data_IF_446993650697
#
_entry.id   IF_446993650697
#
_cell.length_a   1.000
_cell.length_b   1.000
_cell.length_c   1.000
_cell.angle_alpha   90.00
_cell.angle_beta   90.00
_cell.angle_gamma   90.00
#
_symmetry.space_group_name_H-M   'P 1'
#
loop_
_entity.id
_entity.type
_entity.pdbx_description
1 polymer ?
#
# COMPACT_ATOMS: atom_id res chain seq x y z
N UNK A 1 13.19 -55.35 63.69
CA UNK A 1 12.46 -54.43 63.44
C UNK A 1 13.46 -53.45 62.65
N UNK A 2 13.39 -54.08 61.04
CA UNK A 2 12.40 -52.95 60.21
C UNK A 2 12.92 -51.80 59.87
N UNK A 3 13.15 -51.71 58.42
CA UNK A 3 13.50 -50.24 58.06
C UNK A 3 15.31 -50.07 57.98
N UNK A 4 15.34 -50.56 56.30
CA UNK A 4 15.55 -49.95 55.08
C UNK A 4 15.87 -48.61 54.25
N UNK A 5 17.37 -48.56 53.97
CA UNK A 5 17.28 -47.99 52.95
C UNK A 5 19.11 -47.75 52.57
N UNK A 6 19.70 -48.50 52.00
CA UNK A 6 20.06 -48.38 50.07
C UNK A 6 19.93 -47.14 49.86
N UNK A 7 21.46 -47.18 48.82
CA UNK A 7 22.07 -47.67 48.37
C UNK A 7 23.22 -46.76 47.28
N UNK A 8 24.57 -47.45 47.74
CA UNK A 8 25.51 -46.25 46.82
C UNK A 8 26.05 -47.18 45.93
N UNK A 9 25.92 -47.46 44.25
CA UNK A 9 26.47 -47.84 43.51
C UNK A 9 26.84 -46.99 42.48
N UNK A 10 27.86 -47.02 42.26
CA UNK A 10 28.89 -46.00 41.02
C UNK A 10 28.49 -46.82 39.78
N UNK A 11 28.22 -46.29 38.95
CA UNK A 11 28.60 -46.78 37.41
C UNK A 11 28.72 -45.04 36.40
N UNK A 12 29.76 -45.23 35.60
CA UNK A 12 30.09 -44.30 34.97
C UNK A 12 29.33 -44.53 33.46
N UNK A 13 29.11 -42.90 33.51
CA UNK A 13 28.03 -42.61 32.02
C UNK A 13 29.18 -41.62 31.22
N UNK A 14 29.37 -41.74 30.34
CA UNK A 14 30.24 -40.88 29.55
C UNK A 14 29.30 -39.85 28.66
N UNK A 15 29.03 -38.52 29.16
CA UNK A 15 28.07 -37.68 28.06
C UNK A 15 28.69 -37.13 26.74
N UNK A 16 28.33 -38.29 25.56
CA UNK A 16 28.24 -37.66 24.36
C UNK A 16 27.22 -36.93 23.83
N UNK A 17 27.69 -35.40 23.88
CA UNK A 17 26.94 -34.07 23.77
C UNK A 17 26.86 -34.53 22.46
N UNK A 18 25.51 -35.06 21.82
CA UNK A 18 24.67 -35.29 20.46
C UNK A 18 24.58 -33.38 20.58
N UNK A 19 24.82 -32.68 19.45
CA UNK A 19 24.60 -31.59 19.23
C UNK A 19 23.81 -31.50 17.95
N UNK A 20 22.59 -31.95 18.20
CA UNK A 20 21.13 -31.58 16.80
C UNK A 20 21.72 -30.65 16.03
N UNK A 21 22.35 -30.00 15.64
CA UNK A 21 21.98 -29.19 14.55
C UNK A 21 20.36 -29.72 13.64
N UNK A 22 19.28 -28.81 14.12
CA UNK A 22 18.42 -28.72 13.50
C UNK A 22 18.75 -28.01 12.12
N UNK A 23 18.21 -28.09 11.06
CA UNK A 23 18.49 -27.39 9.53
C UNK A 23 16.94 -26.47 10.25
N UNK A 24 17.85 -25.04 10.51
CA UNK A 24 16.83 -23.95 10.08
C UNK A 24 16.59 -23.85 8.86
N UNK A 25 15.49 -24.42 8.38
CA UNK A 25 14.93 -24.56 6.92
C UNK A 25 14.61 -22.56 6.97
N UNK A 26 15.10 -21.98 6.76
CA UNK A 26 14.58 -20.63 5.73
C UNK A 26 13.59 -21.29 5.44
N UNK A 27 12.42 -21.08 5.67
CA UNK A 27 10.86 -20.87 4.55
C UNK A 27 11.42 -20.08 3.39
N UNK A 28 11.84 -20.72 2.41
CA UNK A 28 11.82 -19.43 1.00
C UNK A 28 10.66 -19.06 0.61
N UNK A 29 10.55 -17.68 0.65
CA UNK A 29 9.66 -16.84 0.50
C UNK A 29 9.20 -16.95 -0.86
N UNK A 30 8.86 -17.75 -1.74
CA UNK A 30 8.48 -18.06 -3.02
C UNK A 30 7.18 -17.71 -3.24
N UNK A 31 6.81 -16.48 -2.46
CA UNK A 31 5.39 -15.86 -2.89
C UNK A 31 5.65 -16.60 -4.59
N UNK A 32 3.98 -17.13 -4.94
CA UNK A 32 3.71 -18.16 -5.92
C UNK A 32 4.15 -16.36 -7.49
N UNK A 33 4.76 -16.64 -8.11
CA UNK A 33 5.22 -15.58 -9.08
C UNK A 33 3.78 -16.10 -10.17
N UNK A 34 2.86 -15.43 -10.44
CA UNK A 34 1.89 -15.34 -11.18
C UNK A 34 2.51 -14.84 -12.50
N UNK A 35 2.45 -15.28 -13.81
CA UNK A 35 2.53 -14.88 -15.13
C UNK A 35 1.60 -14.05 -15.32
N UNK A 36 2.06 -12.61 -15.71
CA UNK A 36 1.01 -11.31 -16.15
C UNK A 36 0.26 -11.80 -17.34
N UNK A 37 -1.13 -11.98 -16.98
CA UNK A 37 -1.98 -12.38 -18.29
C UNK A 37 -2.25 -11.38 -18.93
N UNK A 38 -2.24 -10.06 -18.62
CA UNK A 38 -2.88 -9.38 -18.96
C UNK A 38 -1.68 -8.51 -20.27
N UNK A 39 -2.57 -7.89 -21.55
CA UNK A 39 -1.51 -7.70 -22.73
C UNK A 39 -1.33 -8.70 -23.32
N UNK A 40 -1.53 -10.09 -23.15
CA UNK A 40 -1.47 -11.32 -23.54
C UNK A 40 -1.65 -12.48 -24.66
N UNK A 41 -1.57 -12.54 -25.71
CA UNK A 41 -2.69 -13.10 -27.12
C UNK A 41 -1.87 -14.68 -26.74
N UNK A 42 -1.40 -15.44 -26.00
CA UNK A 42 -1.38 -16.75 -25.18
C UNK A 42 -2.37 -17.17 -24.71
N UNK A 43 -2.80 -18.35 -25.68
CA UNK A 43 -4.18 -19.76 -25.28
C UNK A 43 -4.12 -19.42 -23.38
N UNK A 44 -2.92 -19.71 -23.12
CA UNK A 44 -2.41 -19.77 -21.31
C UNK A 44 -3.20 -18.82 -20.51
N UNK A 45 -2.75 -17.44 -21.52
CA UNK A 45 -2.80 -16.28 -20.42
C UNK A 45 -4.88 -15.86 -20.63
N UNK A 46 -5.03 -16.30 -21.47
CA UNK A 46 -6.88 -16.38 -21.58
C UNK A 46 -7.39 -17.25 -20.60
N UNK A 47 -6.58 -18.64 -20.55
CA UNK A 47 -6.87 -19.92 -19.36
C UNK A 47 -6.83 -18.79 -17.67
N UNK A 48 -6.16 -18.10 -17.29
CA UNK A 48 -5.92 -17.41 -16.38
C UNK A 48 -7.22 -16.77 -15.94
N UNK A 49 -8.70 -16.42 -16.78
CA UNK A 49 -9.60 -15.72 -16.80
C UNK A 49 -10.82 -16.30 -17.48
N UNK A 50 -10.36 -17.96 -17.82
CA UNK A 50 -11.62 -18.35 -18.94
C UNK A 50 -11.02 -19.88 -18.42
N UNK A 51 -12.40 -20.89 -18.11
CA UNK A 51 -12.18 -22.63 -18.42
C UNK A 51 -11.66 -22.83 -19.32
N UNK A 52 -11.73 -22.20 -20.54
CA UNK A 52 -11.48 -22.50 -22.12
C UNK A 52 -11.20 -21.64 -22.48
N UNK A 53 -10.43 -21.47 -23.51
CA UNK A 53 -10.75 -20.32 -24.41
C UNK A 53 -11.20 -20.16 -25.56
N UNK A 54 -12.21 -18.89 -25.27
CA UNK A 54 -13.86 -18.75 -25.91
C UNK A 54 -13.15 -18.41 -27.35
N UNK A 55 -14.28 -18.57 -28.15
CA UNK A 55 -14.46 -18.10 -29.61
C UNK A 55 -15.11 -16.99 -29.90
N UNK A 56 -15.48 -16.32 -30.64
CA UNK A 56 -16.43 -15.33 -31.30
C UNK A 56 -17.84 -15.71 -31.15
N UNK A 57 -18.78 -15.25 -30.48
CA UNK A 57 -20.10 -16.15 -30.51
C UNK A 57 -20.56 -17.15 -29.24
N UNK A 58 -18.90 -17.78 -28.85
CA UNK A 58 -19.35 -18.51 -27.51
C UNK A 58 -19.82 -17.98 -26.25
N UNK A 59 -20.11 -18.17 -25.19
CA UNK A 59 -20.28 -18.08 -23.84
C UNK A 59 -18.80 -17.39 -23.56
N UNK A 60 -18.44 -16.73 -22.34
CA UNK A 60 -16.95 -16.57 -22.10
C UNK A 60 -16.43 -17.19 -20.97
N UNK A 61 -16.96 -18.29 -20.80
CA UNK A 61 -16.72 -19.62 -20.02
C UNK A 61 -15.70 -18.44 -18.72
N UNK A 62 -15.79 -17.70 -17.85
CA UNK A 62 -15.58 -16.92 -16.88
C UNK A 62 -15.16 -18.15 -15.33
N UNK A 63 -14.27 -18.30 -14.81
CA UNK A 63 -13.73 -19.30 -14.13
C UNK A 63 -14.65 -18.61 -13.02
N UNK A 64 -14.80 -19.19 -11.56
CA UNK A 64 -15.34 -19.35 -10.48
C UNK A 64 -17.02 -18.66 -11.25
N UNK A 65 -17.44 -19.03 -11.93
CA UNK A 65 -18.95 -19.27 -12.13
C UNK A 65 -19.03 -17.42 -12.80
N UNK A 66 -18.38 -16.57 -12.71
CA UNK A 66 -17.91 -15.35 -13.39
C UNK A 66 -18.17 -14.56 -11.84
N UNK A 67 -17.45 -14.87 -11.16
CA UNK A 67 -17.82 -13.69 -9.83
C UNK A 67 -16.41 -12.98 -10.18
N UNK A 68 -16.60 -11.51 -10.52
CA UNK A 68 -14.95 -11.03 -10.94
C UNK A 68 -14.35 -10.76 -9.43
N UNK A 69 -15.12 -10.36 -8.42
CA UNK A 69 -13.94 -10.72 -7.03
C UNK A 69 -13.19 -11.68 -7.09
N UNK A 70 -13.62 -13.07 -7.30
CA UNK A 70 -13.03 -14.07 -7.18
C UNK A 70 -11.89 -14.09 -7.83
N UNK A 71 -12.45 -14.11 -9.03
CA UNK A 71 -11.26 -13.97 -10.62
C UNK A 71 -10.08 -13.30 -10.49
N UNK A 72 -10.60 -11.81 -10.32
CA UNK A 72 -9.22 -11.10 -9.83
C UNK A 72 -8.49 -11.67 -8.77
N UNK A 73 -9.23 -11.34 -7.99
CA UNK A 73 -8.31 -11.54 -6.26
C UNK A 73 -7.45 -12.60 -6.57
N UNK A 74 -7.77 -14.26 -7.14
CA UNK A 74 -7.45 -15.04 -7.42
C UNK A 74 -5.47 -14.91 -7.32
N UNK A 75 -4.90 -13.53 -7.84
CA UNK A 75 -3.06 -13.15 -7.85
C UNK A 75 -3.96 -11.97 -7.50
N UNK A 76 -4.78 -10.97 -7.52
CA UNK A 76 -4.33 -9.73 -7.18
C UNK A 76 -4.50 -9.05 -5.62
N UNK A 77 -5.45 -10.35 -5.20
CA UNK A 77 -5.44 -10.22 -3.23
C UNK A 77 -3.86 -10.84 -2.84
N UNK A 78 -3.01 -10.95 -3.61
CA UNK A 78 -1.45 -11.69 -3.18
C UNK A 78 -0.85 -10.32 -3.74
N UNK A 79 -0.70 -9.99 -4.89
CA UNK A 79 0.46 -9.56 -5.67
C UNK A 79 -0.28 -7.48 -5.72
N UNK A 80 -1.37 -7.80 -5.34
CA UNK A 80 -1.81 -5.92 -4.99
C UNK A 80 -2.56 -5.60 -4.22
N UNK A 81 -2.88 -6.50 -3.17
CA UNK A 81 -3.79 -6.15 -2.13
C UNK A 81 -3.39 -4.25 -1.69
N UNK A 82 -1.87 -3.93 -1.62
CA UNK A 82 -2.28 -2.61 -0.97
C UNK A 82 -1.41 -1.62 -2.04
N UNK A 83 -2.50 -1.99 -3.26
CA UNK A 83 -2.95 -0.70 -4.26
C UNK A 83 -4.06 -0.54 -5.14
N UNK A 84 -5.13 -1.45 -4.10
CA UNK A 84 -6.50 -0.95 -4.61
C UNK A 84 -6.86 0.38 -4.19
N UNK A 85 -6.98 2.05 -5.05
CA UNK A 85 -7.64 2.54 -4.31
C UNK A 85 -9.03 3.22 -3.81
N UNK A 86 -9.89 1.81 -3.95
CA UNK A 86 -10.60 1.71 -3.38
C UNK A 86 -11.25 0.46 -2.45
N UNK A 87 -12.22 0.30 -1.88
CA UNK A 87 -12.62 -1.33 -1.36
C UNK A 87 -13.42 -1.48 -2.30
N UNK A 88 -13.44 -2.51 -2.74
CA UNK A 88 -14.48 -3.57 -3.52
C UNK A 88 -15.53 -3.87 -3.15
N UNK A 89 -16.15 -4.14 -3.26
CA UNK A 89 -17.78 -4.91 -2.47
C UNK A 89 -18.48 -3.93 -1.83
N UNK A 90 -18.45 -2.74 -2.24
CA UNK A 90 -19.41 -1.43 -1.86
C UNK A 90 -20.49 -1.31 -2.90
N UNK A 91 -21.58 -1.28 -2.59
CA UNK A 91 -22.88 -0.48 -2.49
C UNK A 91 -22.71 1.09 -2.88
N UNK A 92 -22.65 1.43 -3.88
CA UNK A 92 -22.21 2.87 -4.25
C UNK A 92 -23.87 3.57 -3.68
N UNK A 93 -23.93 5.14 -3.21
CA UNK A 93 -24.89 5.79 -2.61
C UNK A 93 -25.99 6.29 -4.39
N UNK A 94 -26.75 6.24 -4.18
CA UNK A 94 -28.08 6.85 -5.52
C UNK A 94 -27.43 7.63 -6.57
N UNK A 95 -26.81 8.66 -5.93
CA UNK A 95 -26.37 10.42 -6.13
C UNK A 95 -25.07 10.10 -6.74
N UNK A 96 -24.22 9.12 -6.34
CA UNK A 96 -23.24 8.67 -6.85
C UNK A 96 -23.67 7.56 -8.42
N UNK A 97 -24.70 6.59 -8.28
CA UNK A 97 -24.50 5.98 -9.03
C UNK A 97 -25.26 7.03 -11.04
N UNK A 98 -26.20 7.76 -10.00
CA UNK A 98 -26.45 8.85 -11.19
C UNK A 98 -26.09 9.71 -11.88
N UNK A 99 -24.88 9.91 -11.24
CA UNK A 99 -23.55 10.75 -11.89
C UNK A 99 -23.08 9.88 -12.90
N UNK A 100 -22.42 8.65 -12.45
CA UNK A 100 -21.93 7.54 -13.25
C UNK A 100 -21.85 7.51 -14.81
N UNK A 101 -21.31 7.83 -15.67
CA UNK A 101 -21.59 7.62 -17.48
C UNK A 101 -22.01 6.61 -17.73
N UNK A 102 -22.50 6.09 -18.09
CA UNK A 102 -23.55 4.95 -18.75
C UNK A 102 -22.48 3.46 -18.71
N UNK A 103 -21.71 3.23 -19.11
CA UNK A 103 -20.69 2.55 -19.40
C UNK A 103 -20.11 2.34 -18.22
N UNK A 104 -19.93 2.80 -17.23
CA UNK A 104 -19.95 2.98 -15.76
C UNK A 104 -21.15 2.28 -14.60
N UNK A 105 -22.15 2.66 -15.04
CA UNK A 105 -23.51 2.37 -14.92
C UNK A 105 -24.12 0.51 -15.36
N UNK A 106 -23.65 0.57 -16.52
CA UNK A 106 -23.75 -0.87 -16.76
C UNK A 106 -23.01 -1.83 -16.45
N UNK A 107 -21.36 -1.54 -16.26
CA UNK A 107 -21.13 -2.43 -15.27
C UNK A 107 -21.07 -2.96 -14.10
N UNK A 108 -21.76 -1.71 -13.39
CA UNK A 108 -22.05 -2.04 -11.96
C UNK A 108 -23.47 -2.92 -12.20
N UNK A 109 -24.28 -2.60 -12.87
CA UNK A 109 -25.84 -3.51 -12.94
C UNK A 109 -25.62 -5.64 -13.41
N UNK A 110 -23.99 -5.23 -13.84
CA UNK A 110 -23.69 -6.61 -14.05
C UNK A 110 -23.33 -7.73 -12.93
N UNK A 111 -23.60 -6.92 -11.54
CA UNK A 111 -23.20 -7.32 -10.31
C UNK A 111 -24.48 -7.66 -9.82
N UNK A 112 -25.20 -8.70 -9.59
CA UNK A 112 -26.46 -8.61 -8.94
C UNK A 112 -26.57 -7.96 -7.41
N UNK A 113 -25.75 -7.61 -6.96
CA UNK A 113 -26.43 -6.53 -5.71
C UNK A 113 -26.04 -5.47 -6.21
N UNK A 114 -25.26 -4.67 -7.25
CA UNK A 114 -24.89 -3.54 -7.36
C UNK A 114 -24.06 -2.94 -6.95
N UNK A 115 -22.70 -3.82 -6.32
CA UNK A 115 -21.61 -3.59 -5.88
C UNK A 115 -20.33 -2.97 -7.02
N UNK A 116 -19.83 -2.15 -6.73
CA UNK A 116 -18.36 -1.81 -7.26
C UNK A 116 -17.44 -2.73 -7.61
N UNK A 117 -17.50 -3.45 -8.37
CA UNK A 117 -16.57 -4.55 -8.37
C UNK A 117 -15.05 -3.92 -9.82
N UNK A 118 -14.41 -5.02 -10.01
CA UNK A 118 -12.89 -4.54 -10.48
C UNK A 118 -13.28 -4.00 -11.87
N UNK A 119 -14.04 -4.52 -12.72
CA UNK A 119 -14.88 -4.44 -13.67
C UNK A 119 -15.60 -3.38 -13.84
N UNK A 120 -15.83 -2.52 -12.91
CA UNK A 120 -16.72 -0.96 -13.18
C UNK A 120 -15.42 -0.07 -13.56
N UNK A 121 -14.00 0.14 -12.47
CA UNK A 121 -12.96 0.57 -13.18
C UNK A 121 -11.87 0.25 -14.12
N UNK A 122 -12.10 -1.55 -14.56
CA UNK A 122 -11.43 -1.84 -15.68
C UNK A 122 -12.22 -2.81 -16.73
N UNK A 123 -11.76 -2.00 -17.70
CA UNK A 123 -12.42 -2.54 -19.09
C UNK A 123 -11.22 -3.52 -19.52
N UNK A 124 -11.62 -5.06 -19.26
CA UNK A 124 -10.79 -5.98 -19.10
C UNK A 124 -10.93 -6.55 -21.24
N UNK A 125 -11.73 -6.33 -21.32
CA UNK A 125 -12.16 -6.81 -22.73
C UNK A 125 -11.46 -6.06 -23.72
N UNK A 126 -10.74 -5.07 -23.41
CA UNK A 126 -9.74 -4.91 -24.74
C UNK A 126 -8.95 -6.03 -25.03
N UNK A 127 -8.24 -6.82 -23.86
CA UNK A 127 -7.41 -7.74 -23.53
C UNK A 127 -8.43 -9.22 -24.24
N UNK A 128 -9.34 -9.15 -24.74
CA UNK A 128 -9.89 -9.96 -25.78
C UNK A 128 -10.29 -9.44 -26.79
N UNK A 129 -10.13 -8.46 -27.28
CA UNK A 129 -10.44 -7.79 -28.73
C UNK A 129 -9.00 -7.45 -29.41
N UNK A 130 -8.62 -8.23 -30.25
CA UNK A 130 -7.36 -8.54 -30.63
C UNK A 130 -6.92 -6.98 -31.54
N UNK A 131 -8.34 -6.17 -32.05
CA UNK A 131 -7.81 -4.86 -32.50
C UNK A 131 -8.04 -3.94 -31.57
N UNK A 132 -8.38 -3.95 -30.60
CA UNK A 132 -8.07 -3.01 -29.21
C UNK A 132 -6.72 -3.33 -28.44
N UNK A 133 -5.84 -4.31 -29.47
CA UNK A 133 -4.52 -3.78 -28.57
C UNK A 133 -3.65 -3.31 -28.35
N UNK A 134 -3.53 -2.36 -29.10
CA UNK A 134 -3.17 -1.05 -29.42
C UNK A 134 -2.96 -0.04 -28.64
N UNK A 135 -4.47 -0.29 -27.06
CA UNK A 135 -4.38 0.21 -26.26
C UNK A 135 -3.84 -0.16 -24.95
N UNK A 136 -2.85 -0.99 -25.16
CA UNK A 136 -1.77 -1.41 -24.07
C UNK A 136 -0.72 -0.35 -23.90
N UNK A 137 -0.69 0.73 -25.15
CA UNK A 137 0.39 1.76 -25.17
C UNK A 137 -0.32 3.12 -24.68
N UNK A 138 -1.77 3.20 -24.23
CA UNK A 138 -2.06 4.49 -23.46
C UNK A 138 -2.86 3.92 -22.52
N UNK A 139 -3.47 2.89 -22.16
CA UNK A 139 -4.51 1.97 -21.58
C UNK A 139 -3.94 0.87 -20.99
N UNK A 140 -2.76 0.87 -20.42
CA UNK A 140 -2.08 -0.45 -19.67
C UNK A 140 -2.28 -1.10 -18.72
N UNK A 141 -3.54 -0.38 -17.98
CA UNK A 141 -4.24 -0.87 -16.77
C UNK A 141 -6.15 -0.97 -16.81
N UNK A 142 -5.90 -0.67 -18.15
CA UNK A 142 -7.72 -1.43 -18.46
C UNK A 142 -8.53 -0.36 -17.94
N UNK A 143 -7.69 1.04 -17.62
CA UNK A 143 -9.32 1.96 -17.36
C UNK A 143 -10.24 1.84 -18.03
N UNK A 144 -11.80 2.01 -17.44
CA UNK A 144 -12.87 2.30 -18.50
C UNK A 144 -12.38 3.65 -18.41
N UNK A 145 -13.07 3.92 -19.85
CA UNK A 145 -13.33 5.65 -20.29
C UNK A 145 -11.43 6.17 -20.17
N UNK A 146 -10.58 5.18 -20.06
CA UNK A 146 -9.71 6.23 -21.04
C UNK A 146 -9.06 6.30 -21.95
N UNK A 147 -8.10 7.28 -22.80
CA UNK A 147 -6.97 7.62 -22.04
C UNK A 147 -7.60 8.44 -21.19
N UNK A 148 -7.28 8.70 -19.47
CA UNK A 148 -7.53 9.77 -18.36
C UNK A 148 -5.58 10.10 -18.70
N UNK A 149 -5.81 11.93 -18.38
CA UNK A 149 -4.89 12.54 -18.51
C UNK A 149 -4.04 12.93 -16.83
N UNK A 150 -4.71 12.36 -15.96
CA UNK A 150 -4.54 12.19 -14.23
C UNK A 150 -5.23 11.11 -14.24
N UNK A 151 -4.72 10.28 -13.33
CA UNK A 151 -5.58 9.16 -12.19
C UNK A 151 -6.79 9.80 -11.82
N UNK A 152 -6.94 11.06 -11.13
CA UNK A 152 -8.29 11.54 -10.68
C UNK A 152 -9.05 11.45 -11.63
N UNK A 153 -8.78 12.08 -12.96
CA UNK A 153 -9.54 12.19 -13.64
C UNK A 153 -10.67 10.69 -13.79
N UNK A 154 -10.55 10.06 -13.81
CA UNK A 154 -11.24 8.47 -13.39
C UNK A 154 -12.07 8.60 -12.39
N UNK A 155 -11.64 9.34 -11.49
CA UNK A 155 -12.63 9.29 -10.14
C UNK A 155 -13.68 9.94 -10.08
N UNK A 156 -13.80 11.20 -10.97
CA UNK A 156 -14.71 11.87 -11.08
C UNK A 156 -15.60 11.33 -12.31
N UNK A 157 -15.83 10.12 -12.51
CA UNK A 157 -16.97 9.49 -12.94
C UNK A 157 -18.06 9.10 -11.84
N UNK A 158 -17.18 8.79 -10.76
CA UNK A 158 -18.52 8.84 -9.89
C UNK A 158 -18.57 9.75 -8.42
N UNK A 159 -17.06 10.60 -8.14
CA UNK A 159 -17.50 11.37 -7.42
C UNK A 159 -17.29 13.13 -8.20
N UNK A 160 -17.64 13.92 -7.59
CA UNK A 160 -18.43 15.23 -8.01
C UNK A 160 -16.88 16.31 -7.77
N UNK A 161 -16.16 16.52 -8.68
CA UNK A 161 -15.16 17.22 -9.00
C UNK A 161 -14.97 18.50 -7.64
N UNK A 162 -15.79 19.30 -7.89
CA UNK A 162 -15.97 20.57 -7.03
C UNK A 162 -15.78 20.27 -5.55
N UNK A 163 -16.51 19.14 -5.21
CA UNK A 163 -16.89 18.63 -3.93
C UNK A 163 -15.34 17.63 -3.30
N UNK A 164 -15.05 16.88 -4.70
CA UNK A 164 -13.70 15.97 -4.06
C UNK A 164 -12.13 16.79 -3.76
N UNK A 165 -11.78 17.93 -4.16
CA UNK A 165 -11.37 18.50 -4.83
C UNK A 165 -11.91 19.73 -3.13
N UNK A 166 -11.30 19.02 -1.98
CA UNK A 166 -11.87 19.46 -0.38
C UNK A 166 -12.48 18.64 0.56
N UNK A 167 -13.33 18.20 0.36
CA UNK A 167 -14.29 17.24 1.03
C UNK A 167 -13.67 15.44 1.17
N UNK A 168 -12.62 15.17 0.76
CA UNK A 168 -12.68 13.71 0.81
C UNK A 168 -10.74 14.00 0.82
N UNK A 169 -9.72 14.47 0.67
CA UNK A 169 -8.63 14.80 1.05
C UNK A 169 -8.55 14.40 2.58
N UNK A 170 -7.83 13.48 2.38
CA UNK A 170 -7.43 12.70 3.77
C UNK A 170 -6.37 13.38 4.84
N UNK A 171 -5.90 14.22 4.33
CA UNK A 171 -5.06 15.32 5.20
C UNK A 171 -5.96 16.71 5.29
N UNK A 172 -6.81 16.75 5.04
CA UNK A 172 -8.15 17.80 5.63
C UNK A 172 -9.38 17.16 6.73
N UNK A 173 -8.73 17.43 7.87
CA UNK A 173 -9.10 16.44 9.20
C UNK A 173 -9.87 17.11 10.02
N UNK A 174 -10.18 18.28 9.88
CA UNK A 174 -11.10 19.28 10.89
C UNK A 174 -11.70 20.54 9.67
N UNK A 175 -13.07 20.13 10.04
CA UNK A 175 -13.98 20.89 9.54
C UNK A 175 -13.73 22.98 9.77
N UNK A 176 -14.99 23.42 8.72
CA UNK A 176 -14.60 24.89 8.92
C UNK A 176 -15.30 25.18 10.25
N UNK A 177 -16.04 24.56 11.00
CA UNK A 177 -15.98 24.60 12.48
C UNK A 177 -14.99 24.38 13.48
N UNK A 178 -13.64 24.06 13.28
CA UNK A 178 -12.98 23.45 14.35
C UNK A 178 -13.06 21.91 14.64
N UNK A 179 -13.95 21.00 14.20
CA UNK A 179 -14.44 19.71 14.61
C UNK A 179 -13.61 18.87 13.59
N UNK A 180 -13.41 17.51 14.20
CA UNK A 180 -12.61 16.70 13.89
C UNK A 180 -13.72 15.88 12.91
N UNK A 181 -13.04 15.61 11.44
CA UNK A 181 -13.66 14.39 10.53
C UNK A 181 -13.27 13.09 10.86
N UNK A 182 -14.32 12.45 11.59
CA UNK A 182 -13.53 11.07 11.77
C UNK A 182 -13.52 10.11 10.74
N UNK A 183 -14.65 10.44 9.64
CA UNK A 183 -14.52 9.71 9.00
C UNK A 183 -13.38 9.15 7.90
N UNK A 184 -12.75 10.51 8.50
CA UNK A 184 -11.12 10.65 7.10
C UNK A 184 -10.44 10.08 7.66
N UNK A 185 -10.29 9.84 9.40
CA UNK A 185 -9.00 9.07 9.64
C UNK A 185 -9.01 8.02 9.34
N UNK A 186 -10.24 6.78 8.72
CA UNK A 186 -10.44 5.55 8.17
C UNK A 186 -9.88 5.49 7.09
N UNK A 187 -9.46 6.19 6.28
CA UNK A 187 -8.58 6.11 5.34
C UNK A 187 -7.19 5.38 5.25
N UNK A 188 -6.90 5.84 6.77
CA UNK A 188 -4.93 5.61 6.82
C UNK A 188 -5.22 4.52 8.17
N UNK A 189 -6.28 4.62 9.01
CA UNK A 189 -6.33 4.45 9.89
C UNK A 189 -7.73 2.55 10.32
N UNK A 190 -6.79 1.58 10.67
CA UNK A 190 -8.41 0.52 10.36
C UNK A 190 -9.35 0.81 11.18
N UNK A 191 -8.98 1.60 12.52
CA UNK A 191 -9.79 2.66 13.45
C UNK A 191 -9.78 3.77 13.77
N UNK A 192 -10.71 4.45 14.18
CA UNK A 192 -11.00 5.64 14.58
C UNK A 192 -9.85 5.72 16.04
N UNK A 193 -8.36 6.24 15.98
CA UNK A 193 -7.11 6.39 17.15
C UNK A 193 -7.97 7.07 18.47
N UNK A 194 -7.77 6.83 19.67
CA UNK A 194 -7.87 7.35 20.61
C UNK A 194 -6.93 8.71 20.84
N UNK A 195 -6.53 9.95 20.38
CA UNK A 195 -6.07 10.51 20.05
C UNK A 195 -5.29 11.64 21.85
N UNK A 196 -6.71 11.23 22.87
CA UNK A 196 -5.91 11.45 24.49
C UNK A 196 -4.86 10.44 24.60
N UNK A 197 -4.98 9.19 24.57
CA UNK A 197 -4.43 7.66 24.49
C UNK A 197 -2.92 7.12 23.92
N UNK A 198 -3.14 7.43 22.66
CA UNK A 198 -2.08 7.38 21.47
C UNK A 198 -0.97 8.63 21.88
N UNK A 199 0.29 8.01 22.09
CA UNK A 199 2.11 8.49 22.38
C UNK A 199 2.72 8.34 21.41
N UNK A 200 2.03 7.25 20.37
CA UNK A 200 3.27 6.51 18.92
C UNK A 200 2.40 5.73 17.99
N UNK A 201 2.93 5.89 17.37
CA UNK A 201 2.82 4.91 15.93
C UNK A 201 2.35 3.67 15.99
N UNK A 202 2.92 2.84 17.19
CA UNK A 202 2.73 1.55 18.10
C UNK A 202 1.22 1.51 18.56
N UNK A 203 0.89 2.79 19.45
CA UNK A 203 -0.50 3.36 19.84
C UNK A 203 -1.96 3.00 19.10
N UNK A 204 -1.72 2.86 17.72
CA UNK A 204 -2.54 3.01 16.36
C UNK A 204 -2.77 1.96 15.23
N UNK A 205 -3.52 1.52 14.74
CA UNK A 205 -3.99 0.12 13.76
C UNK A 205 -3.88 1.26 12.39
N UNK A 206 -3.36 0.12 11.71
CA UNK A 206 -3.17 0.99 10.15
C UNK A 206 -4.31 0.05 9.17
N UNK A 207 -4.65 0.46 7.86
CA UNK A 207 -5.58 -0.84 7.01
C UNK A 207 -4.18 -1.42 6.30
N UNK A 208 -3.07 -1.05 6.13
CA UNK A 208 -2.35 -1.84 5.55
C UNK A 208 -0.85 -1.84 6.24
N UNK A 209 0.10 -2.82 6.58
CA UNK A 209 0.75 -3.56 7.26
C UNK A 209 2.55 -2.52 6.81
N UNK A 210 2.14 -2.18 5.54
CA UNK A 210 3.18 -1.92 4.52
C UNK A 210 2.61 -0.14 4.68
N UNK A 211 3.14 0.89 5.40
CA UNK A 211 2.62 2.01 5.91
C UNK A 211 2.59 3.34 4.38
N UNK A 212 3.89 2.64 3.81
CA UNK A 212 4.41 3.33 2.34
C UNK A 212 2.70 3.58 1.56
N UNK A 213 2.24 2.26 1.45
CA UNK A 213 1.47 1.94 0.28
C UNK A 213 -0.31 2.58 0.99
N UNK A 214 -0.20 3.35 2.03
CA UNK A 214 -1.07 4.16 3.08
C UNK A 214 -1.13 5.44 2.16
N UNK A 215 0.01 5.87 1.20
CA UNK A 215 0.57 7.23 0.62
C UNK A 215 0.63 6.96 -1.12
N UNK A 216 1.19 6.21 -1.12
CA UNK A 216 1.19 5.45 -2.90
C UNK A 216 0.36 5.16 -3.50
N UNK A 217 -0.86 4.57 -2.24
CA UNK A 217 -2.72 4.56 -3.20
C UNK A 217 -2.58 5.96 -3.79
N UNK A 218 -2.69 6.98 -3.43
CA UNK A 218 -2.84 8.31 -3.66
C UNK A 218 -1.74 9.08 -4.77
N UNK A 219 -0.25 8.88 -3.85
CA UNK A 219 0.95 10.08 -4.20
C UNK A 219 1.50 9.00 -4.95
N UNK A 220 0.91 8.56 -5.64
CA UNK A 220 2.16 7.46 -6.78
C UNK A 220 3.03 8.62 -7.72
N UNK A 221 2.32 9.32 -8.53
CA UNK A 221 3.32 10.53 -9.17
C UNK A 221 3.94 11.32 -8.24
N UNK A 222 3.02 11.67 -7.43
CA UNK A 222 3.95 12.90 -6.64
C UNK A 222 5.65 12.21 -6.03
N UNK A 223 5.25 11.22 -5.52
CA UNK A 223 6.18 10.32 -4.90
C UNK A 223 7.85 10.37 -6.22
N UNK A 224 7.49 10.44 -7.57
CA UNK A 224 8.20 10.77 -8.39
C UNK A 224 8.63 11.76 -8.73
N UNK A 225 7.60 12.88 -8.41
CA UNK A 225 7.85 14.44 -8.32
C UNK A 225 8.91 15.07 -7.86
N UNK A 226 8.67 14.43 -6.16
CA UNK A 226 9.84 15.35 -5.02
C UNK A 226 10.74 13.98 -4.51
N UNK A 227 11.65 13.82 -5.09
CA UNK A 227 12.58 12.66 -5.48
C UNK A 227 12.40 11.53 -4.50
N UNK A 228 11.44 10.97 -4.26
CA UNK A 228 11.53 10.02 -2.95
C UNK A 228 11.67 8.89 -3.67
N UNK A 229 12.20 8.25 -5.12
CA UNK A 229 12.73 7.87 -5.74
C UNK A 229 14.20 7.79 -5.60
N UNK A 230 15.06 6.86 -5.19
CA UNK A 230 16.30 6.55 -5.18
C UNK A 230 16.98 6.20 -5.90
N UNK A 231 16.35 5.35 -6.63
CA UNK A 231 16.65 4.38 -8.39
C UNK A 231 15.33 3.77 -8.72
N UNK A 232 15.94 2.85 -9.88
CA UNK A 232 15.22 1.47 -10.24
C UNK A 232 15.48 0.34 -10.82
N UNK A 233 14.73 -0.45 -9.95
CA UNK A 233 15.08 -2.19 -10.72
C UNK A 233 15.29 -2.39 -11.64
N UNK A 234 16.00 -3.50 -11.85
CA UNK A 234 16.30 -4.29 -13.23
C UNK A 234 15.35 -4.57 -14.33
N UNK A 235 13.88 -4.59 -13.73
CA UNK A 235 12.67 -4.59 -14.22
C UNK A 235 11.94 -2.70 -14.88
N UNK A 236 12.36 -1.95 -13.99
CA UNK A 236 11.88 -0.43 -14.45
C UNK A 236 11.13 -0.06 -13.01
N UNK A 237 10.49 -1.17 -12.41
CA UNK A 237 9.84 -0.29 -10.39
C UNK A 237 10.69 0.47 -10.22
N UNK A 238 10.31 1.47 -9.40
CA UNK A 238 10.85 2.58 -9.04
C UNK A 238 11.77 1.80 -7.19
N UNK A 239 12.57 2.20 -7.02
CA UNK A 239 13.09 2.15 -5.19
C UNK A 239 12.99 3.24 -4.69
N UNK A 240 11.71 3.29 -4.23
CA UNK A 240 11.32 4.12 -2.83
C UNK A 240 12.36 4.53 -2.09
N UNK A 241 12.78 5.90 -0.88
CA UNK A 241 13.54 6.24 -0.05
C UNK A 241 12.73 5.37 1.53
N UNK A 242 12.91 4.05 1.52
CA UNK A 242 11.95 3.53 2.13
C UNK A 242 12.52 1.97 2.73
N UNK A 243 13.96 1.90 2.80
CA UNK A 243 14.46 0.80 3.36
C UNK A 243 14.97 0.59 4.97
N UNK A 244 15.36 -0.33 5.83
CA UNK A 244 15.82 0.16 7.55
C UNK A 244 16.95 1.01 7.22
N UNK A 245 16.91 1.52 8.40
CA UNK A 245 18.27 2.34 8.58
C UNK A 245 18.95 1.37 9.26
N UNK A 246 20.47 1.96 9.06
CA UNK A 246 20.96 0.99 10.31
C UNK A 246 21.83 1.69 11.75
N UNK A 247 22.10 1.14 12.45
CA UNK A 247 22.25 1.19 14.10
C UNK A 247 22.61 3.06 14.18
N UNK A 248 23.61 3.41 13.46
CA UNK A 248 24.28 4.75 13.04
C UNK A 248 23.11 5.99 12.82
N UNK A 249 22.29 5.33 12.14
CA UNK A 249 21.09 5.82 11.41
C UNK A 249 19.87 5.87 12.44
N UNK A 250 19.86 4.46 13.01
CA UNK A 250 18.67 4.86 13.91
C UNK A 250 18.95 5.66 15.25
N UNK A 251 20.61 5.91 15.47
CA UNK A 251 20.91 7.18 16.48
C UNK A 251 20.59 8.30 16.31
N UNK A 252 21.12 8.58 15.20
CA UNK A 252 20.70 9.92 14.41
C UNK A 252 19.20 10.53 14.33
N UNK A 253 18.24 9.61 14.17
CA UNK A 253 16.54 9.43 14.09
C UNK A 253 16.33 9.83 15.61
N UNK A 254 16.74 9.00 16.64
CA UNK A 254 16.45 9.15 17.75
C UNK A 254 16.83 10.55 18.62
N UNK A 255 18.30 10.75 18.03
CA UNK A 255 18.52 12.50 18.52
C UNK A 255 17.64 13.39 17.94
N UNK A 256 16.79 13.50 17.18
CA UNK A 256 16.10 14.25 16.22
C UNK A 256 14.59 14.34 16.89
N UNK A 257 14.14 12.97 17.60
CA UNK A 257 12.83 12.93 17.54
C UNK A 257 12.71 13.36 19.16
N UNK A 258 13.85 14.17 19.68
CA UNK A 258 13.56 15.00 20.84
C UNK A 258 12.54 16.18 20.47
N UNK A 259 13.13 16.59 18.96
CA UNK A 259 12.53 17.89 18.90
C UNK A 259 11.47 17.37 17.92
N UNK A 260 11.28 16.15 17.05
CA UNK A 260 10.70 15.85 16.05
C UNK A 260 10.50 14.73 15.48
N UNK A 261 9.39 14.25 15.73
CA UNK A 261 8.71 12.54 15.53
C UNK A 261 9.21 12.38 14.28
N UNK A 262 9.91 11.41 13.96
CA UNK A 262 10.26 10.24 12.73
C UNK A 262 10.10 9.11 13.17
N UNK A 263 8.52 8.75 12.95
CA UNK A 263 8.16 7.89 12.80
C UNK A 263 9.09 6.74 12.31
N UNK A 264 9.16 5.36 12.32
CA UNK A 264 9.48 4.19 11.73
C UNK A 264 8.06 3.22 11.63
N UNK A 265 7.99 2.75 10.07
CA UNK A 265 7.52 1.29 9.96
C UNK A 265 7.48 0.24 11.41
N UNK A 266 6.35 0.01 11.90
CA UNK A 266 6.39 -0.91 13.45
C UNK A 266 6.74 -2.19 13.06
N UNK A 267 6.72 -2.78 11.93
CA UNK A 267 6.61 -4.35 11.70
C UNK A 267 8.82 -4.42 11.31
N UNK A 268 8.75 -3.78 9.68
CA UNK A 268 10.02 -3.52 9.22
C UNK A 268 10.78 -2.70 10.07
N UNK A 269 10.69 -1.70 10.91
CA UNK A 269 11.47 -0.63 11.07
C UNK A 269 11.81 0.30 9.70
N UNK A 270 11.52 0.09 8.76
CA UNK A 270 11.82 1.04 8.03
C UNK A 270 11.20 2.22 8.21
N UNK A 271 12.03 2.89 7.02
CA UNK A 271 11.65 4.22 6.75
C UNK A 271 10.33 4.52 5.60
N UNK A 272 9.22 5.44 6.00
CA UNK A 272 8.10 5.25 5.00
C UNK A 272 8.22 6.78 4.96
N UNK A 273 6.67 6.74 3.84
CA UNK A 273 6.47 8.39 3.50
C UNK A 273 5.93 9.42 4.85
N UNK A 274 5.56 9.06 5.83
CA UNK A 274 5.40 9.31 7.08
C UNK A 274 6.27 9.69 8.20
N UNK A 275 7.18 9.25 7.88
CA UNK A 275 8.42 9.35 8.78
C UNK A 275 9.12 10.84 8.36
N UNK A 276 9.38 11.14 6.99
CA UNK A 276 9.46 12.88 6.74
C UNK A 276 8.21 13.80 6.42
N UNK A 277 6.83 13.11 6.47
CA UNK A 277 6.07 13.99 5.79
C UNK A 277 4.76 13.96 7.00
N UNK A 278 4.64 15.12 7.83
CA UNK A 278 3.35 14.66 8.73
C UNK A 278 1.98 14.21 7.45
N UNK A 279 1.14 13.53 7.83
CA UNK A 279 -0.10 13.54 6.82
C UNK A 279 -1.26 14.21 7.36
N UNK A 280 -1.07 14.84 9.06
CA UNK A 280 -2.03 15.12 10.22
C UNK A 280 -2.07 16.80 9.72
N UNK A 281 -3.69 17.04 9.31
CA UNK A 281 -3.73 18.66 9.65
C UNK A 281 -2.95 19.25 11.39
N UNK A 282 -2.55 20.36 11.40
CA UNK A 282 -2.05 20.94 12.75
C UNK A 282 -3.23 20.90 13.85
N UNK A 283 -2.54 19.69 14.67
CA UNK A 283 -3.88 20.39 16.14
C UNK A 283 -4.29 18.92 15.99
N UNK A 284 -4.11 17.99 14.92
CA UNK A 284 -4.68 16.80 14.89
C UNK A 284 -4.15 15.69 16.15
N UNK A 285 -2.68 15.73 15.99
CA UNK A 285 -2.15 14.67 16.89
C UNK A 285 -1.77 15.07 18.19
N UNK A 286 -2.28 16.50 18.87
CA UNK A 286 -2.61 16.88 19.76
C UNK A 286 -1.28 16.66 21.37
N UNK A 287 -0.01 16.54 20.36
CA UNK A 287 1.02 16.88 20.84
C UNK A 287 2.28 17.25 20.31
N UNK A 288 2.68 18.57 20.47
CA UNK A 288 3.56 19.60 19.53
C UNK A 288 4.75 18.60 18.61
N UNK A 289 5.38 17.78 19.21
CA UNK A 289 6.16 17.12 18.65
C UNK A 289 5.80 16.51 17.49
N UNK A 290 4.59 15.92 17.10
CA UNK A 290 4.57 14.72 16.73
C UNK A 290 3.78 15.66 15.42
N UNK A 291 2.69 17.03 15.84
CA UNK A 291 2.31 17.95 14.42
C UNK A 291 3.34 18.96 14.12
N UNK A 292 4.68 18.41 14.62
CA UNK A 292 5.79 19.34 14.10
C UNK A 292 5.80 18.78 12.12
N UNK A 293 5.38 19.93 11.11
CA UNK A 293 5.83 19.77 9.95
C UNK A 293 3.64 19.36 9.45
N UNK A 294 3.43 19.31 9.91
CA UNK A 294 1.88 19.50 10.17
C UNK A 294 1.20 21.09 8.79
N UNK A 295 0.91 20.57 7.89
CA UNK A 295 0.42 21.80 7.40
C UNK A 295 1.33 22.60 6.42
N UNK A 296 2.83 22.26 6.85
CA UNK A 296 4.02 23.17 6.08
C UNK A 296 3.90 22.77 5.23
N UNK A 297 5.17 23.51 3.81
CA UNK A 297 5.24 23.26 2.19
C UNK A 297 5.40 21.45 2.56
N UNK A 298 4.60 20.92 1.39
CA UNK A 298 5.03 19.49 1.69
C UNK A 298 4.68 18.52 2.77
N UNK A 299 4.13 18.98 3.74
CA UNK A 299 4.01 18.25 5.39
C UNK A 299 5.71 18.33 5.51
N UNK A 300 6.58 18.56 5.32
CA UNK A 300 8.00 18.22 6.27
C UNK A 300 8.05 18.36 7.38
N UNK A 301 8.44 17.39 7.82
CA UNK A 301 8.64 17.15 9.62
C UNK A 301 9.61 17.98 9.86
N UNK A 302 10.91 18.10 9.00
CA UNK A 302 11.81 18.92 8.60
C UNK A 302 12.43 19.44 7.80
N UNK A 303 12.64 20.83 7.62
CA UNK A 303 12.79 21.95 6.59
C UNK A 303 13.86 21.32 5.84
N UNK A 304 13.35 21.04 4.39
CA UNK A 304 14.42 21.44 3.35
C UNK A 304 15.15 22.19 3.23
N UNK A 305 15.44 23.63 3.83
CA UNK A 305 16.68 24.37 4.05
C UNK A 305 17.92 23.57 3.89
N UNK A 306 18.32 24.02 3.55
CA UNK A 306 20.34 23.54 3.66
C UNK A 306 20.38 21.55 3.99
N UNK A 307 19.25 21.39 3.27
CA UNK A 307 19.43 19.59 3.59
C UNK A 307 19.14 19.29 4.85
N UNK A 308 18.72 19.87 5.43
CA UNK A 308 18.81 19.63 7.37
C UNK A 308 17.92 18.62 7.52
N UNK A 309 16.46 18.40 6.41
CA UNK A 309 15.76 17.02 6.35
C UNK A 309 16.53 15.47 6.34
N UNK A 310 17.37 15.49 5.02
CA UNK A 310 18.50 14.73 4.87
C UNK A 310 19.42 14.29 6.26
N UNK A 311 20.22 15.36 6.64
CA UNK A 311 20.80 15.47 7.69
C UNK A 311 20.33 14.75 9.01
N UNK A 312 19.24 14.63 8.94
CA UNK A 312 18.20 14.51 10.25
C UNK A 312 18.60 12.84 10.18
N UNK A 313 19.10 12.17 9.12
CA UNK A 313 19.20 10.61 8.96
C UNK A 313 20.81 10.43 8.72
N UNK A 314 21.26 11.16 7.71
CA UNK A 314 22.17 10.90 6.51
C UNK A 314 23.59 11.46 7.26
N UNK A 315 24.83 11.31 7.39
CA UNK A 315 25.98 11.62 7.30
C UNK A 315 25.96 12.93 5.96
N UNK A 316 26.16 13.88 6.58
CA UNK A 316 26.93 15.15 5.61
C UNK A 316 27.93 14.76 4.82
N UNK A 317 28.64 13.51 4.53
CA UNK A 317 29.71 13.23 3.83
C UNK A 317 28.83 11.77 2.51
N UNK A 318 27.72 11.61 3.65
CA UNK A 318 27.07 10.49 2.49
C UNK A 318 26.16 11.32 1.70
N UNK A 319 25.44 12.39 1.76
CA UNK A 319 24.61 13.26 1.21
C UNK A 319 25.41 13.33 0.02
N UNK A 320 26.72 13.67 0.18
CA UNK A 320 27.65 14.11 -0.80
C UNK A 320 28.13 13.17 -2.07
N UNK A 321 28.54 12.11 -1.47
CA UNK A 321 28.64 10.74 -2.04
C UNK A 321 27.54 10.86 -3.42
N UNK A 322 26.05 10.75 -3.04
CA UNK A 322 24.97 11.08 -3.85
C UNK A 322 24.55 11.96 -4.60
N UNK A 323 25.08 13.31 -3.89
CA UNK A 323 25.04 14.39 -5.24
C UNK A 323 26.25 14.63 -6.06
N UNK A 324 27.28 13.49 -5.98
CA UNK A 324 28.32 13.91 -7.28
C UNK A 324 28.44 12.18 -7.58
N UNK A 325 27.49 11.59 -7.41
CA UNK A 325 27.62 10.24 -8.17
C UNK A 325 28.34 9.57 -8.48
N UNK A 326 29.22 9.39 -7.06
CA UNK A 326 29.81 8.55 -6.98
C UNK A 326 29.69 7.21 -5.88
#
# INVERSE_FOLDING_TARGET
MAQRTDNRFLVWITALASVLLAPLLAADDQSPSYPNPHWSDSPDACLECHDKVPKQGDPLYLRFGGDVMKLCNRCHATISKDKYIHAAGMVPPTQMVERMPRDFQEALERDPEGRVTCRVCHEIKYQCLSKEFYRRADNPLFHRGAPYRKRTDLCYNCHNKSEYKGKHNPHDQINDEGELMTDVCTYCHAKLPDRRKARSIADVSFEYEKLDMLCLRCHTDDAYAYGCVTGYEEDGRPIYHGDRPDEEMLARIDQHTKENILPLELITGNIFCGTCHNPHELGVQRQHKADVGADAHKRLRISKKDSHLCLGCHDKKDIRKFQLGE
#
